data_IF_188783534344
#
_entry.id   IF_188783534344
#
_cell.length_a   1.000
_cell.length_b   1.000
_cell.length_c   1.000
_cell.angle_alpha   90.00
_cell.angle_beta   90.00
_cell.angle_gamma   90.00
#
_symmetry.space_group_name_H-M   'P 1'
#
loop_
_entity.id
_entity.type
_entity.pdbx_description
1 polymer ?
#
# COMPACT_ATOMS: atom_id res chain seq x y z
N UNK A 1 15.68 -13.13 -10.67
CA UNK A 1 14.55 -13.07 -9.81
C UNK A 1 14.45 -14.41 -9.15
N UNK A 2 15.00 -14.78 -7.75
CA UNK A 2 14.56 -16.18 -6.81
C UNK A 2 13.45 -16.05 -6.69
N UNK A 3 12.27 -16.15 -7.08
CA UNK A 3 11.11 -16.48 -6.67
C UNK A 3 11.06 -17.02 -5.28
N UNK A 4 10.33 -16.26 -4.14
CA UNK A 4 10.25 -17.11 -2.86
C UNK A 4 9.34 -18.43 -2.79
N UNK A 5 9.80 -19.29 -2.16
CA UNK A 5 9.70 -20.94 -1.94
C UNK A 5 8.29 -20.93 -1.58
N UNK A 6 7.37 -21.32 -2.70
CA UNK A 6 6.03 -21.59 -1.59
C UNK A 6 5.93 -22.64 -0.96
N UNK A 7 6.23 -23.35 -0.76
CA UNK A 7 7.03 -24.23 0.30
C UNK A 7 7.25 -23.53 1.42
N UNK A 8 8.45 -22.39 1.71
CA UNK A 8 8.42 -21.67 2.43
C UNK A 8 7.46 -20.78 3.12
N UNK A 9 7.31 -20.12 2.26
CA UNK A 9 5.89 -19.09 2.58
C UNK A 9 4.82 -20.05 3.43
N UNK A 10 4.46 -21.27 2.91
CA UNK A 10 3.70 -22.18 3.44
C UNK A 10 3.26 -22.66 4.56
N UNK A 11 5.20 -22.97 5.24
CA UNK A 11 5.36 -23.33 6.40
C UNK A 11 5.28 -21.91 7.57
N UNK A 12 5.79 -20.94 6.91
CA UNK A 12 5.72 -20.08 7.90
C UNK A 12 4.14 -19.44 7.94
N UNK A 13 3.29 -19.60 7.06
CA UNK A 13 2.24 -19.09 6.89
C UNK A 13 1.41 -20.04 8.11
N UNK A 14 1.86 -21.43 8.52
CA UNK A 14 1.13 -22.33 9.85
C UNK A 14 2.41 -22.32 11.06
N UNK A 15 2.89 -20.83 10.63
CA UNK A 15 3.64 -20.65 12.04
C UNK A 15 4.99 -21.32 12.17
N UNK A 16 5.43 -22.17 11.50
CA UNK A 16 7.34 -22.70 11.10
C UNK A 16 8.14 -21.16 11.67
N UNK A 17 8.82 -20.89 12.72
CA UNK A 17 9.81 -19.61 13.11
C UNK A 17 10.55 -20.18 12.01
N UNK A 18 11.22 -21.07 11.77
CA UNK A 18 12.91 -21.03 10.85
C UNK A 18 12.30 -20.58 9.57
N UNK A 19 10.86 -20.98 9.16
CA UNK A 19 10.59 -21.18 7.44
C UNK A 19 10.20 -19.44 7.61
N UNK A 20 9.74 -18.51 8.59
CA UNK A 20 9.25 -17.28 9.31
C UNK A 20 10.46 -16.49 8.82
N UNK A 21 11.67 -16.95 9.35
CA UNK A 21 12.99 -15.89 9.19
C UNK A 21 13.47 -16.11 7.94
N UNK A 22 13.05 -16.90 6.82
CA UNK A 22 13.69 -17.08 5.71
C UNK A 22 13.04 -16.45 4.62
N UNK A 23 11.55 -16.21 5.40
CA UNK A 23 10.57 -15.54 4.32
C UNK A 23 11.09 -14.03 4.34
N UNK A 24 11.39 -13.43 5.44
CA UNK A 24 11.47 -12.04 5.91
C UNK A 24 12.60 -11.34 5.42
N UNK A 25 13.36 -12.41 5.29
CA UNK A 25 14.97 -12.37 5.04
C UNK A 25 15.07 -11.76 3.61
N UNK A 26 14.44 -12.69 2.58
CA UNK A 26 14.55 -12.81 1.31
C UNK A 26 13.16 -11.87 0.95
N UNK A 27 12.60 -11.18 1.64
CA UNK A 27 11.19 -10.27 1.26
C UNK A 27 11.75 -8.95 1.53
N UNK A 28 12.94 -8.44 2.56
CA UNK A 28 13.57 -7.34 2.51
C UNK A 28 13.98 -7.13 1.31
N UNK A 29 14.34 -7.06 0.70
CA UNK A 29 15.00 -6.67 -0.31
C UNK A 29 14.57 -6.33 -1.19
N UNK A 30 13.20 -6.86 -1.42
CA UNK A 30 12.12 -6.71 -2.40
C UNK A 30 11.35 -5.36 -1.95
N UNK A 31 11.00 -5.58 -0.72
CA UNK A 31 10.13 -4.50 0.18
C UNK A 31 10.94 -3.14 0.08
N UNK A 32 12.45 -2.71 -0.01
CA UNK A 32 12.99 -1.93 0.11
C UNK A 32 13.03 -1.44 -0.76
N UNK A 33 13.74 -2.07 -2.72
CA UNK A 33 13.64 -1.55 -3.59
C UNK A 33 11.79 -0.70 -3.80
N UNK A 34 10.87 -1.07 -3.43
CA UNK A 34 9.77 -1.15 -3.16
C UNK A 34 9.51 0.27 -2.77
N UNK A 35 9.89 0.31 -1.37
CA UNK A 35 9.87 1.34 -0.11
C UNK A 35 10.42 2.56 -1.20
N UNK A 36 11.71 2.12 -1.95
CA UNK A 36 12.76 3.89 -3.06
C UNK A 36 12.18 4.15 -3.60
N UNK A 37 10.51 3.63 -4.20
CA UNK A 37 9.89 4.40 -5.39
C UNK A 37 8.75 5.22 -4.65
N UNK A 38 8.58 4.82 -3.06
CA UNK A 38 6.91 5.33 -2.76
C UNK A 38 6.98 5.84 -1.17
N UNK A 39 8.76 5.72 -0.74
CA UNK A 39 8.85 6.91 0.65
C UNK A 39 10.31 8.07 -0.09
N UNK A 40 9.82 8.86 1.20
CA UNK A 40 11.04 9.68 0.76
C UNK A 40 12.45 9.18 1.83
N UNK A 41 13.61 9.42 0.73
CA UNK A 41 14.77 8.50 1.09
C UNK A 41 15.27 8.16 2.53
N UNK A 42 15.09 9.10 3.49
CA UNK A 42 15.35 8.74 5.02
C UNK A 42 14.20 7.99 5.49
N UNK A 43 13.01 7.63 4.70
CA UNK A 43 11.79 6.95 5.35
C UNK A 43 12.22 5.29 5.15
N UNK A 44 12.69 4.96 4.35
CA UNK A 44 12.85 3.78 3.45
C UNK A 44 13.12 2.71 4.63
N UNK A 45 14.15 2.82 5.18
CA UNK A 45 14.68 1.47 5.83
C UNK A 45 13.35 1.73 7.19
N UNK A 46 13.16 2.38 7.75
CA UNK A 46 12.09 2.48 8.93
C UNK A 46 10.69 1.81 8.29
N UNK A 47 10.45 1.94 7.16
CA UNK A 47 9.05 1.97 6.75
C UNK A 47 9.05 0.03 6.17
N UNK A 48 10.29 0.09 5.41
CA UNK A 48 10.40 -1.45 5.77
C UNK A 48 10.88 -2.54 7.04
N UNK A 49 11.31 -1.50 7.80
CA UNK A 49 11.26 -2.40 9.37
C UNK A 49 10.25 -2.60 9.78
N UNK A 50 9.20 -1.72 9.93
CA UNK A 50 7.72 -1.69 10.61
C UNK A 50 7.34 -2.65 9.37
N UNK A 51 7.00 -2.44 8.40
CA UNK A 51 6.87 -3.67 7.32
C UNK A 51 6.82 -4.79 7.70
N UNK A 52 8.19 -5.53 8.04
CA UNK A 52 8.98 -6.31 8.05
C UNK A 52 8.02 -7.44 9.86
N UNK A 53 7.84 -6.19 10.55
CA UNK A 53 7.65 -6.49 12.05
C UNK A 53 6.11 -6.85 11.54
N UNK A 54 5.27 -5.97 10.92
CA UNK A 54 3.56 -6.41 10.37
C UNK A 54 3.33 -7.16 10.00
N UNK A 55 4.48 -7.77 8.71
CA UNK A 55 4.38 -8.74 8.30
C UNK A 55 4.76 -10.30 9.61
N UNK A 56 5.47 -10.43 10.09
CA UNK A 56 6.01 -11.51 10.95
C UNK A 56 4.85 -11.56 11.86
N UNK A 57 4.44 -10.98 12.68
CA UNK A 57 2.62 -10.72 12.92
C UNK A 57 1.53 -11.41 12.84
N UNK A 58 1.13 -10.78 11.49
CA UNK A 58 -0.03 -10.65 10.51
C UNK A 58 0.03 -11.82 9.44
N UNK A 59 1.55 -12.56 9.36
CA UNK A 59 1.63 -13.89 8.05
C UNK A 59 0.40 -15.04 8.39
N UNK A 60 0.32 -15.32 9.27
CA UNK A 60 -0.63 -16.73 9.64
C UNK A 60 -2.21 -16.42 9.55
N UNK A 61 -2.60 -14.95 9.74
CA UNK A 61 -3.79 -14.06 9.60
C UNK A 61 -4.16 -13.93 7.71
N UNK A 62 -3.16 -14.21 6.97
CA UNK A 62 -3.14 -14.21 5.25
C UNK A 62 -3.98 -15.31 4.96
N UNK A 63 -5.07 -14.88 4.70
CA UNK A 63 -6.36 -15.70 3.86
C UNK A 63 -5.87 -16.55 2.52
N UNK A 64 -4.93 -15.88 1.56
CA UNK A 64 -4.63 -16.43 0.56
C UNK A 64 -2.67 -16.19 0.93
N UNK A 65 -2.25 -17.34 0.30
CA UNK A 65 -0.72 -17.33 0.74
C UNK A 65 -0.14 -16.60 -0.19
N UNK A 66 -0.78 -16.95 -1.71
CA UNK A 66 -0.76 -16.52 -3.13
C UNK A 66 -0.41 -15.25 -3.21
N UNK A 67 -1.29 -14.89 -2.46
CA UNK A 67 -1.77 -13.10 -2.05
C UNK A 67 -0.41 -12.21 -1.43
N UNK A 68 0.29 -12.92 -1.16
CA UNK A 68 1.78 -12.65 -0.13
C UNK A 68 2.28 -11.18 -0.80
N UNK A 69 3.04 -11.17 -1.66
CA UNK A 69 3.66 -10.05 -2.38
C UNK A 69 2.87 -8.99 -2.21
N UNK A 70 1.70 -9.17 -3.40
CA UNK A 70 0.97 -7.98 -3.13
C UNK A 70 0.65 -7.64 -1.91
N UNK A 71 0.21 -7.97 -0.49
CA UNK A 71 -0.05 -7.90 0.48
C UNK A 71 1.24 -7.24 1.25
N UNK A 72 2.48 -7.70 1.19
CA UNK A 72 3.10 -7.37 1.64
C UNK A 72 3.76 -5.55 1.18
N UNK A 73 3.44 -5.42 -0.19
CA UNK A 73 3.66 -4.66 -1.07
C UNK A 73 2.39 -3.37 -0.39
N UNK A 74 1.56 -3.96 -0.09
CA UNK A 74 0.57 -2.72 0.34
C UNK A 74 1.03 -2.25 1.79
N UNK A 75 1.28 -2.90 2.58
CA UNK A 75 1.89 -2.87 4.21
C UNK A 75 3.26 -1.83 3.66
N UNK A 76 4.18 -1.61 3.11
CA UNK A 76 4.98 -0.84 2.98
C UNK A 76 4.79 0.65 2.41
N UNK A 77 3.56 0.44 1.25
CA UNK A 77 2.99 1.61 0.73
C UNK A 77 2.35 2.08 1.94
N UNK A 78 1.73 1.74 2.85
CA UNK A 78 1.06 2.41 4.37
C UNK A 78 1.86 2.65 4.97
N UNK A 79 2.91 2.17 5.41
CA UNK A 79 3.57 2.70 6.23
C UNK A 79 4.75 3.89 5.65
N UNK A 80 4.94 4.04 4.38
CA UNK A 80 5.60 5.05 3.65
C UNK A 80 4.35 6.39 3.56
N UNK A 81 3.07 6.14 3.57
CA UNK A 81 2.34 7.05 4.12
C UNK A 81 2.06 7.60 5.35
N UNK A 82 2.19 7.41 5.92
CA UNK A 82 2.51 7.08 7.25
C UNK A 82 3.37 7.80 8.02
N UNK A 83 4.69 7.71 7.36
CA UNK A 83 5.53 8.33 7.74
C UNK A 83 5.77 9.77 6.69
N UNK A 84 5.36 9.81 5.53
CA UNK A 84 4.82 11.12 5.15
C UNK A 84 3.84 11.94 5.74
N UNK A 85 2.73 11.84 6.53
CA UNK A 85 1.91 11.99 7.10
C UNK A 85 2.45 12.85 8.40
N UNK A 86 3.45 12.01 9.32
CA UNK A 86 3.75 12.11 10.20
C UNK A 86 4.78 13.25 9.98
N UNK A 87 5.49 13.38 9.14
CA UNK A 87 6.25 14.04 9.05
C UNK A 87 5.57 15.90 8.31
N UNK A 88 4.56 15.74 7.76
CA UNK A 88 3.59 16.67 7.57
C UNK A 88 2.77 17.50 8.41
N UNK A 89 2.27 16.60 9.77
CA UNK A 89 2.06 17.32 10.75
C UNK A 89 3.51 18.02 11.46
N UNK A 90 4.50 17.33 11.39
CA UNK A 90 5.35 18.52 11.81
C UNK A 90 5.72 19.96 11.08
N UNK A 91 5.84 19.89 9.59
CA UNK A 91 6.20 20.92 8.83
C UNK A 91 5.27 21.92 8.95
N UNK A 92 3.96 21.87 9.27
CA UNK A 92 3.62 23.00 9.43
C UNK A 92 4.03 24.46 10.16
N UNK A 93 5.17 24.21 10.44
CA UNK A 93 6.21 25.77 10.78
C UNK A 93 7.11 26.02 9.62
N UNK A 94 7.14 25.38 8.59
CA UNK A 94 8.39 25.45 7.42
C UNK A 94 7.62 25.13 5.80
N UNK A 95 6.93 25.87 5.76
CA UNK A 95 6.95 26.23 3.93
C UNK A 95 8.70 25.68 3.04
N UNK A 96 8.61 24.98 3.10
CA UNK A 96 9.53 24.06 1.48
C UNK A 96 8.72 23.76 0.43
N UNK A 97 8.99 24.34 -0.79
CA UNK A 97 8.47 23.85 -1.89
C UNK A 97 9.28 22.23 -1.91
N UNK A 98 8.87 21.08 -2.03
CA UNK A 98 9.20 19.92 -2.12
C UNK A 98 9.60 19.28 -3.37
N UNK A 99 10.44 19.52 -4.16
CA UNK A 99 10.44 18.82 -5.77
C UNK A 99 10.33 17.41 -5.51
N UNK A 100 9.23 17.22 -6.57
CA UNK A 100 8.90 15.75 -6.30
C UNK A 100 9.75 15.06 -7.28
N UNK A 101 10.17 13.70 -7.29
CA UNK A 101 10.95 13.09 -7.97
C UNK A 101 10.54 13.13 -9.72
N UNK A 102 11.10 13.40 -10.80
CA UNK A 102 10.77 13.31 -12.01
C UNK A 102 9.70 12.27 -12.09
N UNK A 103 8.60 12.27 -12.38
CA UNK A 103 7.62 11.08 -13.11
C UNK A 103 8.77 10.53 -14.65
N UNK A 104 8.79 9.04 -14.03
CA UNK A 104 9.07 8.86 -15.76
C UNK A 104 8.40 8.86 -17.16
N UNK A 105 8.92 8.86 -17.54
CA UNK A 105 7.69 9.34 -19.11
C UNK A 105 6.82 8.65 -19.59
N UNK A 106 7.20 7.25 -19.21
CA UNK A 106 6.93 5.72 -19.99
C UNK A 106 5.21 5.48 -19.64
N UNK A 107 4.56 6.28 -19.05
CA UNK A 107 3.00 6.33 -18.85
C UNK A 107 2.33 7.17 -18.45
N UNK A 108 2.32 8.36 -19.49
CA UNK A 108 1.26 9.15 -20.15
C UNK A 108 -0.10 8.92 -20.46
N UNK A 109 0.32 8.21 -20.92
CA UNK A 109 -0.99 7.64 -21.64
C UNK A 109 -2.07 6.81 -20.28
N UNK A 110 -1.56 5.53 -19.65
CA UNK A 110 -2.07 5.13 -18.77
C UNK A 110 -2.44 6.36 -17.47
N UNK A 111 -1.53 6.94 -17.24
CA UNK A 111 -1.89 7.96 -16.27
C UNK A 111 -3.42 8.58 -16.55
N UNK A 112 -3.27 9.24 -17.86
CA UNK A 112 -4.66 9.71 -18.17
C UNK A 112 -6.24 8.97 -18.24
N UNK A 113 -5.46 7.84 -18.66
CA UNK A 113 -6.61 6.55 -18.48
C UNK A 113 -7.17 6.42 -17.31
N UNK A 114 -5.77 6.19 -15.91
CA UNK A 114 -6.48 5.86 -14.78
C UNK A 114 -7.25 7.33 -13.88
N UNK A 115 -6.93 8.39 -14.79
CA UNK A 115 -7.29 9.92 -14.44
C UNK A 115 -8.96 10.01 -14.90
N UNK A 116 -8.75 10.03 -15.94
CA UNK A 116 -10.22 9.85 -16.85
C UNK A 116 -11.39 8.55 -16.11
N UNK A 117 -10.65 7.09 -15.57
CA UNK A 117 -11.58 6.17 -14.50
C UNK A 117 -11.78 7.04 -13.79
N UNK A 118 -10.83 7.67 -12.95
CA UNK A 118 -11.48 8.09 -11.70
C UNK A 118 -12.51 9.17 -11.56
N UNK A 119 -12.48 10.38 -12.59
CA UNK A 119 -13.55 11.63 -12.78
C UNK A 119 -14.42 10.72 -13.42
N UNK A 120 -15.34 9.72 -14.11
CA UNK A 120 -16.11 8.83 -14.48
C UNK A 120 -16.71 8.61 -13.25
N UNK A 121 -16.08 8.19 -11.94
CA UNK A 121 -16.74 7.55 -10.91
C UNK A 121 -17.55 8.72 -9.97
N UNK A 122 -18.61 7.75 -9.42
CA UNK A 122 -19.23 9.02 -8.54
C UNK A 122 -18.56 9.73 -7.47
N UNK A 123 -19.04 10.36 -7.06
CA UNK A 123 -17.80 11.44 -5.94
C UNK A 123 -17.33 10.83 -4.72
N UNK A 124 -18.45 10.15 -4.16
CA UNK A 124 -18.12 8.83 -3.04
C UNK A 124 -17.77 7.54 -3.05
N UNK A 125 -17.62 7.32 -4.41
CA UNK A 125 -16.77 6.24 -4.61
C UNK A 125 -15.21 6.39 -5.39
N UNK A 126 -15.20 7.97 -6.05
CA UNK A 126 -13.61 8.23 -6.67
C UNK A 126 -13.23 8.67 -4.62
N UNK A 127 -13.52 9.53 -4.22
CA UNK A 127 -12.92 9.72 -2.33
C UNK A 127 -12.28 8.50 -1.88
N UNK A 128 -13.41 7.73 -1.98
CA UNK A 128 -12.78 6.29 -0.87
C UNK A 128 -11.50 5.54 -1.65
N UNK A 129 -11.12 5.61 -2.87
CA UNK A 129 -10.31 5.46 -3.88
C UNK A 129 -9.33 6.18 -3.68
N UNK A 130 -9.29 7.52 -3.28
CA UNK A 130 -8.31 8.70 -3.40
C UNK A 130 -7.30 8.42 -1.81
N UNK A 131 -8.35 8.41 -0.56
CA UNK A 131 -8.33 8.26 0.78
C UNK A 131 -7.56 7.15 1.33
N UNK A 132 -8.13 5.62 0.44
CA UNK A 132 -7.01 4.53 0.48
C UNK A 132 -6.13 4.70 -0.35
N UNK A 133 -6.17 4.75 -1.28
CA UNK A 133 -4.82 4.38 -2.55
C UNK A 133 -3.73 5.45 -2.87
N UNK A 134 -4.07 6.73 -2.58
CA UNK A 134 -3.34 7.93 -2.88
C UNK A 134 -3.22 8.12 -1.25
N UNK A 135 -4.06 8.46 -0.69
CA UNK A 135 -3.64 8.88 0.99
C UNK A 135 -2.89 7.84 1.95
N UNK A 136 -3.33 6.49 1.82
CA UNK A 136 -3.34 5.36 2.13
C UNK A 136 -4.12 5.04 3.87
N UNK A 137 -5.14 5.66 3.58
CA UNK A 137 -6.05 5.36 5.14
C UNK A 137 -6.12 4.38 5.04
N UNK A 138 -6.15 3.57 6.78
CA UNK A 138 -6.84 2.67 6.85
C UNK A 138 -7.95 2.22 6.75
N UNK A 139 -9.07 1.62 6.73
CA UNK A 139 -10.47 1.30 6.80
C UNK A 139 -11.00 2.38 7.79
N UNK A 140 -10.54 1.63 9.40
CA UNK A 140 -11.14 2.50 10.35
C UNK A 140 -10.80 4.25 10.36
N UNK A 141 -9.73 4.65 9.90
CA UNK A 141 -9.06 5.75 9.70
C UNK A 141 -10.56 6.85 8.58
N UNK A 142 -10.43 5.79 7.59
CA UNK A 142 -11.95 6.29 6.37
C UNK A 142 -13.10 6.43 7.38
N UNK A 143 -13.27 5.31 7.91
CA UNK A 143 -14.62 5.24 8.30
C UNK A 143 -14.78 6.39 9.52
N UNK A 144 -13.97 6.66 10.35
CA UNK A 144 -13.87 7.61 10.80
C UNK A 144 -14.04 9.25 10.17
N UNK A 145 -13.29 9.28 9.39
CA UNK A 145 -13.48 10.44 8.47
C UNK A 145 -14.27 10.74 8.19
N UNK A 146 -15.35 9.94 6.93
CA UNK A 146 -16.03 9.89 6.50
C UNK A 146 -17.29 9.75 7.11
N UNK A 147 -17.40 9.92 8.62
CA UNK A 147 -18.43 9.41 9.18
C UNK A 147 -19.65 8.37 9.24
N UNK A 148 -19.03 7.05 8.90
CA UNK A 148 -19.09 5.87 8.24
C UNK A 148 -18.83 4.64 8.54
N UNK A 149 -19.90 3.38 8.94
CA UNK A 149 -18.84 1.80 9.40
C UNK A 149 -17.73 1.05 8.10
N UNK A 150 -17.01 0.62 9.03
CA UNK A 150 -16.06 0.02 8.32
C UNK A 150 -16.41 -1.02 6.96
N UNK A 151 -18.00 -1.30 7.40
CA UNK A 151 -18.03 -1.65 6.08
C UNK A 151 -18.60 -1.44 4.53
N UNK A 152 -19.39 -0.20 5.23
CA UNK A 152 -19.73 0.75 4.14
C UNK A 152 -19.03 0.90 3.38
N UNK A 153 -17.52 0.98 3.81
CA UNK A 153 -16.24 1.77 3.48
C UNK A 153 -15.38 0.47 2.66
N UNK A 154 -15.64 -0.65 3.02
CA UNK A 154 -14.88 -2.15 2.24
C UNK A 154 -16.30 -2.23 1.04
N UNK A 155 -17.17 -1.98 1.34
CA UNK A 155 -18.22 -2.14 0.08
C UNK A 155 -18.04 -0.75 -0.72
N UNK A 156 -17.94 0.61 -0.63
CA UNK A 156 -17.83 1.38 -1.30
C UNK A 156 -16.57 1.21 -2.39
N UNK A 157 -15.25 1.18 -1.67
CA UNK A 157 -13.89 0.39 -2.00
C UNK A 157 -14.21 -0.62 -3.30
N UNK A 158 -14.95 -1.59 -2.76
CA UNK A 158 -15.15 -2.87 -3.57
C UNK A 158 -15.98 -2.42 -5.06
N UNK A 159 -16.91 -1.47 -4.92
CA UNK A 159 -17.88 -1.05 -6.23
C UNK A 159 -17.11 -0.42 -6.97
N UNK A 160 -15.95 0.71 -6.26
CA UNK A 160 -15.29 1.91 -7.11
C UNK A 160 -14.27 0.90 -7.99
N UNK A 161 -13.80 0.26 -7.38
CA UNK A 161 -12.80 -0.87 -7.96
C UNK A 161 -13.49 -1.64 -9.49
N UNK A 162 -14.74 -2.36 -9.65
CA UNK A 162 -15.02 -2.73 -10.04
C UNK A 162 -15.89 -1.69 -11.52
N UNK A 163 -15.88 -0.71 -11.03
CA UNK A 163 -16.33 0.21 -12.05
C UNK A 163 -15.30 1.06 -12.45
N UNK A 164 -14.04 1.12 -12.11
CA UNK A 164 -12.91 1.40 -12.59
C UNK A 164 -12.16 0.81 -13.39
N UNK A 165 -12.49 -0.55 -13.18
CA UNK A 165 -12.09 -1.63 -14.55
C UNK A 165 -12.87 -1.77 -15.22
N UNK A 166 -14.08 -1.85 -15.07
CA UNK A 166 -14.87 -1.59 -16.39
C UNK A 166 -14.58 -0.63 -17.43
N UNK A 167 -14.64 0.68 -16.57
CA UNK A 167 -13.92 1.87 -17.10
C UNK A 167 -12.54 1.48 -18.48
N UNK A 168 -11.73 0.90 -17.90
CA UNK A 168 -10.34 0.80 -18.02
C UNK A 168 -10.11 -0.46 -19.13
N UNK A 169 -11.07 -1.29 -19.57
CA UNK A 169 -11.17 -2.19 -20.35
C UNK A 169 -11.67 -2.35 -21.82
#
# INVERSE_FOLDING_TARGET
MHRLCPHELAAAHRGDRAALDRVLRHSRQHLRRYAEYHCVINDVEDAVQESLITVSRRLCDLRLVECFTSWAFRIVKRECNRLKRARCQWRHEELREEILPPARRDNLDLRRDCAAALESLPAHYREVILLRDLEGLSIAEMAAQLSTTPETIKARLHRARVMAREYLA
#
